data_IF_328507866589
#
_entry.id   IF_328507866589
#
_cell.length_a   1.000
_cell.length_b   1.000
_cell.length_c   1.000
_cell.angle_alpha   90.00
_cell.angle_beta   90.00
_cell.angle_gamma   90.00
#
_symmetry.space_group_name_H-M   'P 1'
#
loop_
_entity.id
_entity.type
_entity.pdbx_description
1 polymer ?
#
# COMPACT_ATOMS: atom_id res chain seq x y z
N UNK A 1 -5.26 10.83 -3.20
CA UNK A 1 -5.94 9.87 -2.15
C UNK A 1 -6.51 8.67 -3.31
N UNK A 2 -7.63 9.25 -4.36
CA UNK A 2 -8.57 8.72 -4.91
C UNK A 2 -7.79 7.27 -5.91
N UNK A 3 -6.43 7.66 -6.38
CA UNK A 3 -5.55 6.63 -6.97
C UNK A 3 -4.95 5.26 -6.17
N UNK A 4 -4.62 6.01 -4.83
CA UNK A 4 -4.14 4.76 -3.80
C UNK A 4 -5.66 4.25 -3.26
N UNK A 5 -6.84 4.77 -3.11
CA UNK A 5 -7.84 3.84 -2.64
C UNK A 5 -8.53 2.90 -4.30
N UNK A 6 -8.16 3.67 -5.64
CA UNK A 6 -8.58 2.48 -6.60
C UNK A 6 -7.55 1.44 -6.75
N UNK A 7 -6.14 1.86 -6.50
CA UNK A 7 -5.10 0.47 -6.30
C UNK A 7 -5.62 -0.13 -5.19
N UNK A 8 -6.39 -0.35 -4.40
CA UNK A 8 -6.90 -1.20 -3.00
C UNK A 8 -6.30 -0.97 -1.99
N UNK A 9 -5.87 0.52 -1.65
CA UNK A 9 -5.58 0.39 -0.30
C UNK A 9 -6.52 1.12 1.30
N UNK A 10 -6.88 0.33 2.15
CA UNK A 10 -7.51 0.72 3.02
C UNK A 10 -7.52 2.08 3.37
N UNK A 11 -7.87 3.48 3.01
CA UNK A 11 -7.75 4.29 3.56
C UNK A 11 -8.72 5.10 4.67
N UNK A 12 -9.30 4.22 4.53
CA UNK A 12 -10.58 4.21 6.50
C UNK A 12 -10.15 3.58 7.03
N UNK A 13 -9.04 2.56 7.28
CA UNK A 13 -8.33 2.40 8.64
C UNK A 13 -6.75 3.14 8.62
N UNK A 14 -6.88 4.08 8.52
CA UNK A 14 -5.89 4.76 8.21
C UNK A 14 -5.70 6.08 9.69
N UNK A 15 -5.24 6.66 10.48
CA UNK A 15 -5.29 7.79 11.22
C UNK A 15 -4.96 8.40 10.39
N UNK A 16 -5.53 9.95 11.38
CA UNK A 16 -5.08 11.30 10.54
C UNK A 16 -3.68 11.84 10.80
N UNK A 17 -2.98 11.08 11.04
CA UNK A 17 -1.30 11.70 11.23
C UNK A 17 -0.91 11.02 10.21
N UNK A 18 -1.61 9.41 9.67
CA UNK A 18 -1.04 8.40 8.59
C UNK A 18 -1.63 9.12 7.04
N UNK A 19 -2.44 10.03 7.15
CA UNK A 19 -3.33 10.80 6.07
C UNK A 19 -2.43 11.51 5.83
N UNK A 20 -1.70 12.18 6.96
CA UNK A 20 -1.02 13.59 6.82
C UNK A 20 -0.19 13.19 5.94
N UNK A 21 0.49 11.77 6.48
CA UNK A 21 2.00 11.17 6.28
C UNK A 21 1.66 11.19 4.26
N UNK A 22 0.20 10.76 3.78
CA UNK A 22 0.53 10.68 2.62
C UNK A 22 0.27 11.30 1.67
N UNK A 23 -0.42 12.51 2.40
CA UNK A 23 -0.83 13.97 2.01
C UNK A 23 0.87 14.79 1.52
N UNK A 24 1.13 14.35 2.26
CA UNK A 24 2.70 15.09 2.13
C UNK A 24 3.89 14.26 1.36
N UNK A 25 3.30 13.82 0.72
CA UNK A 25 4.15 12.78 -0.16
C UNK A 25 3.59 13.34 -1.87
N UNK A 26 4.89 13.81 -2.66
CA UNK A 26 4.74 13.77 -3.92
C UNK A 26 4.30 12.79 -4.87
N UNK A 27 3.21 13.49 -6.06
CA UNK A 27 2.50 12.78 -6.43
C UNK A 27 3.46 11.73 -7.64
N UNK A 28 4.69 11.34 -7.79
CA UNK A 28 5.24 10.08 -8.15
C UNK A 28 6.14 9.62 -7.20
N UNK A 29 5.55 9.72 -5.88
CA UNK A 29 5.55 8.80 -4.40
C UNK A 29 4.65 8.09 -4.11
N UNK A 30 3.52 8.59 -4.58
CA UNK A 30 2.53 7.84 -4.54
C UNK A 30 1.30 7.15 -5.89
N UNK A 31 2.67 7.57 -7.07
CA UNK A 31 2.33 6.82 -7.85
C UNK A 31 3.49 5.85 -7.77
N UNK A 32 4.64 5.46 -7.11
CA UNK A 32 5.72 3.90 -7.13
C UNK A 32 4.92 3.26 -5.83
N UNK A 33 4.36 4.07 -4.73
CA UNK A 33 3.54 3.08 -4.33
C UNK A 33 2.40 1.94 -4.73
N UNK A 34 1.77 2.93 -5.66
CA UNK A 34 0.12 1.87 -6.64
C UNK A 34 1.34 0.97 -7.54
N UNK A 35 2.35 1.54 -8.03
CA UNK A 35 3.04 0.19 -9.02
C UNK A 35 3.89 -0.58 -8.29
N UNK A 36 4.40 -0.69 -6.98
CA UNK A 36 4.68 -1.40 -6.09
C UNK A 36 3.35 -2.25 -5.78
N UNK A 37 2.38 -2.16 -5.43
CA UNK A 37 1.45 -2.55 -5.31
C UNK A 37 0.66 -3.87 -5.94
N UNK A 38 0.65 -2.80 -7.41
CA UNK A 38 0.58 -3.70 -8.91
C UNK A 38 1.25 -4.92 -9.22
N UNK A 39 2.30 -4.52 -8.88
CA UNK A 39 3.47 -5.48 -8.85
C UNK A 39 3.21 -6.81 -7.66
N UNK A 40 3.35 -6.43 -6.85
CA UNK A 40 2.75 -7.49 -5.62
C UNK A 40 1.37 -8.24 -5.59
N UNK A 41 0.76 -7.87 -6.21
CA UNK A 41 -0.96 -8.59 -7.03
C UNK A 41 -0.37 -9.39 -7.81
N UNK A 42 0.43 -9.06 -8.89
CA UNK A 42 0.66 -9.71 -10.13
C UNK A 42 1.57 -10.21 -10.01
N UNK A 43 2.37 -10.61 -8.84
CA UNK A 43 3.48 -11.71 -8.13
C UNK A 43 2.22 -12.77 -6.60
N UNK A 44 1.62 -12.86 -6.55
CA UNK A 44 1.08 -12.93 -5.71
C UNK A 44 0.37 -14.75 -6.20
N UNK A 45 0.46 -14.87 -7.61
CA UNK A 45 0.20 -16.41 -7.73
C UNK A 45 1.35 -17.68 -7.40
N UNK A 46 2.67 -16.91 -6.58
CA UNK A 46 3.87 -17.92 -6.53
C UNK A 46 4.37 -17.63 -4.80
N UNK A 47 3.50 -16.91 -4.26
CA UNK A 47 3.54 -16.31 -2.73
C UNK A 47 2.85 -16.85 -1.93
N UNK A 48 1.81 -18.00 -2.20
CA UNK A 48 0.82 -18.19 -1.29
C UNK A 48 1.05 -19.48 -0.36
N UNK A 49 2.98 -19.43 -0.66
CA UNK A 49 3.10 -20.61 0.42
C UNK A 49 4.16 -20.29 1.62
N UNK A 50 3.81 -18.63 1.94
CA UNK A 50 4.58 -18.05 2.48
C UNK A 50 3.71 -16.67 3.65
N UNK A 51 2.27 -17.34 3.83
CA UNK A 51 1.19 -16.68 4.48
C UNK A 51 1.31 -16.24 6.13
N UNK A 52 2.62 -16.71 6.73
CA UNK A 52 2.91 -16.25 8.14
C UNK A 52 3.83 -15.23 8.58
N UNK A 53 4.45 -14.58 7.56
CA UNK A 53 5.34 -13.46 8.03
C UNK A 53 4.40 -12.10 7.68
N UNK A 54 4.22 -12.17 8.26
CA UNK A 54 3.47 -10.62 9.10
C UNK A 54 3.34 -9.58 8.15
N UNK A 55 3.10 -8.73 7.27
CA UNK A 55 2.75 -7.53 6.76
C UNK A 55 2.37 -6.36 7.90
N UNK A 56 2.86 -6.57 8.79
CA UNK A 56 2.38 -5.83 10.45
C UNK A 56 3.65 -5.53 11.21
N UNK A 57 4.88 -6.08 10.90
CA UNK A 57 5.89 -5.32 11.60
C UNK A 57 6.33 -4.70 10.76
N UNK A 58 6.45 -3.33 10.58
CA UNK A 58 7.00 -2.00 11.10
C UNK A 58 6.24 -1.53 11.87
N UNK A 59 7.56 -1.31 13.27
CA UNK A 59 7.53 -0.70 14.53
C UNK A 59 7.53 -2.68 15.67
#
# INVERSE_FOLDING_TARGET
MEALAAAGFELDALSEEQHEVLRALAPEELALLVDIRGRLDAAAPEVQAHADVAGGALF
#
